data_IF_703984315831
#
_entry.id   IF_703984315831
#
_cell.length_a   1.000
_cell.length_b   1.000
_cell.length_c   1.000
_cell.angle_alpha   90.00
_cell.angle_beta   90.00
_cell.angle_gamma   90.00
#
_symmetry.space_group_name_H-M   'P 1'
#
loop_
_entity.id
_entity.type
_entity.pdbx_description
1 polymer ?
#
# COMPACT_ATOMS: atom_id res chain seq x y z
N UNK A 1 -13.01 9.78 -26.83
CA UNK A 1 -11.71 9.09 -27.33
C UNK A 1 -11.32 7.64 -26.58
N UNK A 2 -11.25 6.85 -27.21
CA UNK A 2 -10.84 5.38 -26.67
C UNK A 2 -9.39 5.45 -26.67
N UNK A 3 -9.07 5.71 -25.43
CA UNK A 3 -7.85 5.80 -24.94
C UNK A 3 -7.27 4.11 -24.83
N UNK A 4 -6.63 3.25 -25.76
CA UNK A 4 -6.27 2.15 -25.43
C UNK A 4 -5.10 2.16 -24.22
N UNK A 5 -5.42 0.82 -23.43
CA UNK A 5 -4.56 0.95 -22.08
C UNK A 5 -3.12 0.71 -22.55
N UNK A 6 -1.69 1.27 -22.14
CA UNK A 6 -0.63 1.68 -22.89
C UNK A 6 0.08 1.43 -21.76
N UNK A 7 0.62 -0.18 -21.94
CA UNK A 7 1.58 -0.82 -20.64
C UNK A 7 3.18 -0.38 -21.43
N UNK A 8 4.04 0.66 -20.29
CA UNK A 8 5.44 1.02 -20.36
C UNK A 8 6.63 0.20 -20.22
N UNK A 9 7.48 0.17 -20.71
CA UNK A 9 8.34 -0.92 -20.28
C UNK A 9 9.43 -0.37 -19.96
N UNK A 10 10.49 -0.27 -19.32
CA UNK A 10 11.80 0.10 -19.06
C UNK A 10 12.90 -1.32 -18.82
N UNK A 11 14.21 -0.51 -19.58
CA UNK A 11 15.61 -1.73 -19.55
C UNK A 11 15.94 -1.03 -17.74
N UNK A 12 16.57 -2.25 -17.07
CA UNK A 12 17.36 -1.63 -15.94
C UNK A 12 18.30 -1.53 -16.28
N UNK A 13 19.27 -1.42 -17.19
CA UNK A 13 20.75 -1.15 -17.85
C UNK A 13 20.85 -0.01 -18.22
N UNK A 14 19.89 0.38 -19.54
CA UNK A 14 20.32 1.14 -20.20
C UNK A 14 18.87 2.70 -19.71
N UNK A 15 17.92 2.32 -18.50
CA UNK A 15 16.78 3.21 -18.44
C UNK A 15 15.86 3.52 -19.39
N UNK A 16 16.28 2.90 -20.86
CA UNK A 16 15.06 3.36 -22.23
C UNK A 16 13.96 2.69 -21.72
N UNK A 17 13.24 3.55 -21.98
CA UNK A 17 11.49 3.55 -21.33
C UNK A 17 10.49 2.83 -23.26
N UNK A 18 10.03 1.85 -23.40
CA UNK A 18 9.02 1.57 -24.11
C UNK A 18 7.53 1.51 -23.88
N UNK A 19 6.64 2.42 -24.73
CA UNK A 19 5.24 2.11 -24.85
C UNK A 19 4.91 1.38 -25.89
N UNK A 20 3.80 -0.09 -24.95
CA UNK A 20 3.19 -0.73 -25.93
C UNK A 20 1.53 -0.48 -26.23
N UNK A 21 1.25 -0.25 -27.65
CA UNK A 21 -0.17 -0.14 -27.66
C UNK A 21 -1.25 -1.24 -28.16
N UNK A 22 -0.36 -1.94 -28.16
CA UNK A 22 -1.20 -3.60 -28.62
C UNK A 22 -0.94 -4.81 -27.96
N UNK A 23 -1.60 -5.49 -27.80
CA UNK A 23 -1.64 -6.88 -26.69
C UNK A 23 -1.50 -7.82 -27.38
N UNK A 24 0.35 -7.23 -28.14
CA UNK A 24 0.99 -8.35 -28.95
C UNK A 24 1.77 -9.24 -27.98
N UNK A 25 1.57 -10.65 -28.16
CA UNK A 25 2.35 -11.93 -27.02
C UNK A 25 3.78 -11.66 -27.38
N UNK A 26 4.45 -11.32 -26.79
CA UNK A 26 6.13 -11.26 -26.62
C UNK A 26 6.91 -10.73 -25.87
N UNK A 27 8.20 -10.82 -25.27
CA UNK A 27 8.80 -10.24 -24.28
C UNK A 27 9.55 -9.40 -24.82
N UNK A 28 9.76 -8.12 -24.15
CA UNK A 28 10.42 -7.12 -24.74
C UNK A 28 11.86 -7.36 -23.98
N UNK A 29 13.04 -7.35 -25.30
CA UNK A 29 14.34 -7.42 -25.04
C UNK A 29 14.84 -5.90 -25.14
N UNK A 30 15.66 -5.59 -24.40
CA UNK A 30 17.04 -4.84 -24.20
C UNK A 30 18.24 -5.01 -23.14
N UNK A 31 19.29 -4.52 -24.22
CA UNK A 31 20.75 -4.89 -23.65
C UNK A 31 20.65 -6.38 -22.89
N UNK A 32 20.27 -7.28 -23.86
CA UNK A 32 20.21 -8.49 -23.25
C UNK A 32 19.40 -9.08 -22.43
N UNK A 33 18.35 -8.24 -22.02
CA UNK A 33 17.75 -8.82 -20.58
C UNK A 33 16.16 -8.50 -20.70
N UNK A 34 15.25 -8.96 -20.51
CA UNK A 34 13.94 -8.61 -20.31
C UNK A 34 13.66 -6.96 -19.99
N UNK A 35 12.73 -6.38 -20.27
CA UNK A 35 12.40 -5.05 -19.72
C UNK A 35 11.57 -5.10 -18.94
N UNK A 36 11.22 -4.46 -17.93
CA UNK A 36 10.59 -4.58 -16.73
C UNK A 36 9.09 -3.37 -17.22
N UNK A 37 7.54 -4.10 -17.01
CA UNK A 37 6.64 -3.51 -16.78
C UNK A 37 6.62 -2.74 -15.29
N UNK A 38 6.64 -1.26 -16.00
CA UNK A 38 6.79 -0.31 -14.83
C UNK A 38 5.20 0.94 -14.90
N UNK A 39 4.60 0.21 -16.00
CA UNK A 39 3.40 0.82 -16.27
C UNK A 39 2.60 0.06 -14.37
N UNK A 40 2.49 -1.16 -14.69
CA UNK A 40 1.88 -1.79 -13.35
C UNK A 40 2.34 -1.66 -12.35
N UNK A 41 3.49 -1.51 -12.23
CA UNK A 41 4.27 -1.41 -10.50
C UNK A 41 4.16 -0.07 -10.10
N UNK A 42 3.94 0.95 -11.01
CA UNK A 42 3.26 2.41 -10.60
C UNK A 42 1.87 2.55 -10.25
N UNK A 43 1.43 1.44 -11.41
CA UNK A 43 0.04 1.90 -10.70
C UNK A 43 -0.44 0.44 -9.39
N UNK A 44 0.40 -0.13 -9.21
CA UNK A 44 0.10 -1.05 -7.84
C UNK A 44 0.56 0.06 -6.61
N UNK A 45 1.82 0.69 -6.62
CA UNK A 45 2.02 1.98 -5.64
C UNK A 45 0.65 2.75 -5.73
N UNK A 46 0.42 3.24 -6.42
CA UNK A 46 -0.48 4.07 -6.82
C UNK A 46 -1.69 3.90 -5.59
N UNK A 47 -2.03 2.44 -6.42
CA UNK A 47 -3.37 1.82 -5.92
C UNK A 47 -3.45 1.47 -4.14
N UNK A 48 -1.87 1.20 -3.71
CA UNK A 48 -1.54 0.88 -2.61
C UNK A 48 -1.48 2.24 -1.51
N UNK A 49 -1.20 3.40 -1.86
CA UNK A 49 -0.88 4.80 -1.55
C UNK A 49 -2.47 5.30 -1.54
N UNK A 50 -3.09 4.94 -2.27
CA UNK A 50 -4.77 5.67 -2.27
C UNK A 50 -5.55 4.86 -1.04
N UNK A 51 -5.01 3.55 -1.07
CA UNK A 51 -5.59 2.35 0.20
C UNK A 51 -5.46 2.88 1.78
N UNK A 52 -4.57 3.60 1.44
CA UNK A 52 -3.60 4.17 3.13
C UNK A 52 -4.75 5.18 3.49
N UNK A 53 -4.65 6.34 2.07
CA UNK A 53 -4.69 7.62 2.53
C UNK A 53 -6.82 7.78 2.75
N UNK A 54 -7.49 6.62 1.64
CA UNK A 54 -8.68 6.24 1.81
C UNK A 54 -9.22 5.62 3.75
N UNK A 55 -8.46 4.98 3.27
CA UNK A 55 -8.70 4.02 5.01
C UNK A 55 -8.52 4.77 6.00
N UNK A 56 -7.28 6.16 6.29
CA UNK A 56 -7.23 6.89 7.70
C UNK A 56 -8.23 8.02 6.86
N UNK A 57 -8.38 8.19 6.18
CA UNK A 57 -9.88 9.60 5.97
C UNK A 57 -11.02 8.60 6.39
N UNK A 58 -11.59 7.47 6.22
CA UNK A 58 -12.39 6.99 7.07
C UNK A 58 -12.57 7.07 8.45
N UNK A 59 -11.10 6.54 8.80
CA UNK A 59 -10.66 6.59 10.28
C UNK A 59 -11.02 8.15 10.59
N UNK A 60 -10.28 9.04 9.88
CA UNK A 60 -11.02 10.57 10.95
C UNK A 60 -12.97 10.59 10.90
N UNK A 61 -12.85 10.69 9.45
CA UNK A 61 -14.49 11.26 9.25
C UNK A 61 -15.24 10.01 10.23
N UNK A 62 -15.26 9.33 11.26
CA UNK A 62 -15.56 8.27 11.67
C UNK A 62 -15.60 9.16 13.32
N UNK A 63 -14.07 9.63 13.59
CA UNK A 63 -14.43 10.61 14.67
C UNK A 63 -15.01 11.61 14.90
N UNK A 64 -14.96 12.26 13.74
CA UNK A 64 -15.97 13.50 13.25
C UNK A 64 -17.08 13.29 13.36
N UNK A 65 -17.84 12.35 12.92
CA UNK A 65 -19.37 12.25 12.69
C UNK A 65 -19.41 11.92 14.00
N UNK A 66 -19.02 11.31 14.84
CA UNK A 66 -19.27 10.79 16.67
C UNK A 66 -18.85 12.18 17.31
N UNK A 67 -18.25 13.06 17.43
CA UNK A 67 -18.45 14.54 18.26
C UNK A 67 -19.13 15.53 17.31
N UNK A 68 -20.02 15.18 15.93
CA UNK A 68 -21.00 15.97 16.27
C UNK A 68 -21.55 16.75 16.84
N UNK A 69 -22.45 17.87 17.14
CA UNK A 69 -23.55 18.13 17.83
C UNK A 69 -24.87 17.91 17.08
N UNK A 70 -25.63 18.06 18.04
CA UNK A 70 -27.08 17.78 17.50
C UNK A 70 -27.89 18.40 16.72
N UNK A 71 -27.25 19.75 16.68
CA UNK A 71 -27.86 20.93 15.14
C UNK A 71 -26.67 20.94 14.20
N UNK A 72 -26.22 20.15 13.88
CA UNK A 72 -25.26 19.89 12.23
C UNK A 72 -25.89 18.37 11.90
N UNK A 73 -26.96 18.45 12.06
CA UNK A 73 -27.58 16.77 11.48
C UNK A 73 -27.16 16.79 9.88
N UNK A 74 -27.40 17.81 9.32
CA UNK A 74 -26.99 17.87 7.59
C UNK A 74 -25.79 18.06 7.55
N UNK A 75 -24.83 18.33 8.16
CA UNK A 75 -23.24 18.06 8.12
C UNK A 75 -23.02 16.46 8.36
N UNK A 76 -23.24 15.96 9.64
CA UNK A 76 -23.51 14.82 10.21
C UNK A 76 -23.62 13.67 8.73
N UNK A 77 -25.16 14.11 7.97
CA UNK A 77 -25.42 13.27 7.04
C UNK A 77 -24.49 13.25 6.15
N UNK A 78 -23.81 14.34 5.46
CA UNK A 78 -22.80 14.57 4.51
C UNK A 78 -21.51 13.77 4.59
N UNK A 79 -21.60 13.84 6.09
CA UNK A 79 -20.40 13.34 6.70
C UNK A 79 -20.06 11.51 6.67
N UNK A 80 -21.39 10.96 6.83
CA UNK A 80 -21.77 9.94 6.87
C UNK A 80 -21.61 9.09 5.73
N UNK A 81 -22.77 10.08 4.51
CA UNK A 81 -21.86 9.93 3.43
C UNK A 81 -20.95 9.91 2.66
N UNK A 82 -19.72 10.41 2.59
CA UNK A 82 -18.22 10.78 2.91
C UNK A 82 -17.71 9.19 3.28
N UNK A 83 -18.08 8.58 4.34
CA UNK A 83 -17.69 7.95 4.78
C UNK A 83 -18.36 6.46 4.35
N UNK A 84 -19.12 6.18 3.93
CA UNK A 84 -19.84 5.31 3.24
C UNK A 84 -18.86 4.91 1.61
N UNK A 85 -18.95 6.33 0.65
CA UNK A 85 -18.13 6.18 -0.20
C UNK A 85 -16.68 6.06 -0.19
N UNK A 86 -15.91 6.48 0.60
CA UNK A 86 -14.59 6.44 0.71
C UNK A 86 -13.88 4.93 1.06
N UNK A 87 -15.17 4.25 2.06
CA UNK A 87 -15.03 3.04 2.48
C UNK A 87 -14.90 2.01 1.00
N UNK A 88 -16.40 2.24 0.17
CA UNK A 88 -16.36 1.71 -0.94
C UNK A 88 -15.58 1.99 -1.79
N UNK A 89 -14.92 2.39 -1.96
CA UNK A 89 -13.42 2.71 -2.80
C UNK A 89 -12.00 2.28 -1.63
N UNK A 90 -12.13 2.24 -0.89
CA UNK A 90 -10.86 1.42 -0.09
C UNK A 90 -11.22 0.39 -0.34
N UNK A 91 -12.17 -0.84 0.02
CA UNK A 91 -13.07 -2.16 0.03
C UNK A 91 -12.60 -2.11 -2.00
N UNK A 92 -12.62 -1.75 -2.81
CA UNK A 92 -12.64 -1.33 -4.24
C UNK A 92 -10.94 -1.96 -4.27
N UNK A 93 -10.31 -0.62 -3.81
CA UNK A 93 -8.78 -0.73 -4.22
C UNK A 93 -8.16 -1.85 -2.88
N UNK A 94 -8.64 -2.66 -2.52
CA UNK A 94 -8.60 -3.38 -1.68
C UNK A 94 -8.78 -4.97 -2.60
N UNK A 95 -9.54 -4.92 -3.39
CA UNK A 95 -10.22 -6.23 -4.20
C UNK A 95 -9.25 -6.16 -5.47
N UNK A 96 -8.97 -4.84 -6.42
CA UNK A 96 -8.26 -4.89 -7.33
C UNK A 96 -7.02 -5.16 -6.97
N UNK A 97 -6.08 -4.74 -5.81
CA UNK A 97 -4.62 -5.69 -5.09
C UNK A 97 -4.77 -6.97 -5.42
N UNK A 98 -6.01 -7.63 -4.69
CA UNK A 98 -6.08 -8.89 -4.40
C UNK A 98 -6.47 -9.74 -5.69
N UNK A 99 -7.46 -8.95 -6.95
CA UNK A 99 -7.77 -9.32 -8.11
C UNK A 99 -6.92 -10.27 -9.17
N UNK A 100 -5.73 -8.91 -8.98
CA UNK A 100 -4.77 -9.05 -10.20
C UNK A 100 -3.87 -10.34 -10.33
N UNK A 101 -3.99 -11.32 -9.45
CA UNK A 101 -3.88 -12.41 -8.63
C UNK A 101 -3.78 -13.66 -10.05
N UNK A 102 -3.22 -13.10 -11.36
CA UNK A 102 -2.52 -13.89 -12.69
C UNK A 102 -1.61 -13.39 -12.97
N UNK A 103 -0.62 -12.65 -12.26
CA UNK A 103 0.64 -12.66 -12.46
C UNK A 103 1.26 -11.34 -11.64
N UNK A 104 0.87 -10.92 -10.63
CA UNK A 104 1.32 -9.94 -9.47
C UNK A 104 2.39 -10.48 -8.92
N UNK A 105 3.04 -10.11 -8.44
CA UNK A 105 4.43 -10.22 -7.30
C UNK A 105 4.10 -9.94 -6.34
N UNK A 106 3.10 -10.75 -5.55
CA UNK A 106 2.11 -10.27 -4.21
C UNK A 106 3.15 -9.93 -3.25
N UNK A 107 4.48 -11.15 -3.76
CA UNK A 107 5.61 -10.69 -2.35
C UNK A 107 6.29 -9.40 -2.87
N UNK A 108 6.52 -8.53 -3.94
CA UNK A 108 6.73 -6.98 -4.31
C UNK A 108 6.09 -6.30 -3.12
N UNK A 109 4.39 -6.30 -3.34
CA UNK A 109 4.10 -5.27 -2.62
C UNK A 109 3.98 -5.63 -1.13
N UNK A 110 4.30 -6.80 -1.12
CA UNK A 110 4.59 -7.51 0.45
C UNK A 110 5.90 -6.66 0.94
N UNK A 111 6.78 -6.75 0.24
CA UNK A 111 8.07 -6.50 0.42
C UNK A 111 7.65 -4.60 0.87
N UNK A 112 6.92 -3.98 -0.58
CA UNK A 112 6.90 -2.85 -0.08
C UNK A 112 6.64 -2.04 0.86
N UNK A 113 5.59 -2.74 1.59
CA UNK A 113 4.47 -2.84 2.86
C UNK A 113 5.78 -2.94 4.05
N UNK A 114 6.26 -4.33 3.86
CA UNK A 114 7.38 -4.65 5.37
C UNK A 114 8.57 -3.42 4.69
N UNK A 115 9.33 -2.77 4.46
CA UNK A 115 10.00 -1.94 4.13
C UNK A 115 9.36 -0.61 4.74
N UNK A 116 7.95 -0.26 4.62
CA UNK A 116 7.69 0.71 5.07
C UNK A 116 7.15 0.18 6.73
N UNK A 117 7.24 -1.01 6.89
CA UNK A 117 7.47 -0.78 8.27
C UNK A 117 8.38 -0.76 9.16
N UNK A 118 9.83 -1.57 8.51
CA UNK A 118 10.80 -1.53 9.00
C UNK A 118 11.45 0.06 9.04
N UNK A 119 10.99 0.89 8.28
CA UNK A 119 11.23 2.65 8.21
C UNK A 119 10.79 3.03 9.44
N UNK A 120 9.18 2.90 9.84
CA UNK A 120 8.52 3.23 10.84
C UNK A 120 8.78 2.59 12.28
N UNK A 121 9.59 1.16 12.42
CA UNK A 121 9.63 0.70 13.45
C UNK A 121 11.52 0.87 13.83
N UNK A 122 12.31 1.23 12.85
CA UNK A 122 12.85 1.65 13.55
C UNK A 122 13.33 2.93 13.47
N UNK A 123 13.27 3.66 12.68
CA UNK A 123 13.23 5.34 12.52
C UNK A 123 12.22 6.22 13.21
N UNK A 124 11.30 6.09 13.00
CA UNK A 124 9.98 6.73 13.41
C UNK A 124 9.68 6.60 14.49
N UNK A 125 9.08 5.64 15.32
CA UNK A 125 8.54 5.18 16.23
C UNK A 125 9.62 5.57 17.59
N UNK A 126 10.82 5.41 17.73
CA UNK A 126 11.69 5.62 18.29
C UNK A 126 12.20 6.93 18.89
N UNK A 127 12.15 8.21 17.46
CA UNK A 127 11.70 9.16 18.05
C UNK A 127 10.80 9.81 18.33
N UNK A 128 9.22 9.12 17.68
CA UNK A 128 8.22 10.29 18.09
C UNK A 128 8.31 9.26 19.82
N UNK A 129 8.33 8.40 20.34
CA UNK A 129 8.16 8.04 21.47
C UNK A 129 9.79 8.47 22.20
N UNK A 130 10.42 9.05 22.20
CA UNK A 130 11.64 9.67 22.54
C UNK A 130 11.29 11.28 22.64
N UNK A 131 10.74 11.97 21.80
CA UNK A 131 9.77 13.65 21.54
C UNK A 131 9.06 13.25 22.90
N UNK A 132 7.99 12.47 22.59
CA UNK A 132 6.82 12.30 23.64
C UNK A 132 7.18 12.36 25.36
N UNK A 133 8.63 11.21 25.20
CA UNK A 133 8.77 11.19 26.78
C UNK A 133 9.57 12.55 27.30
N UNK A 134 10.40 13.42 26.16
CA UNK A 134 11.02 14.64 26.67
C UNK A 134 9.90 15.79 26.75
N UNK A 135 8.75 15.77 26.26
CA UNK A 135 7.48 17.01 26.69
C UNK A 135 6.31 16.10 27.58
N UNK A 136 6.97 15.21 28.05
CA UNK A 136 6.48 14.33 29.42
C UNK A 136 4.65 14.33 28.86
N UNK A 137 4.68 13.64 27.74
CA UNK A 137 3.07 13.54 27.22
C UNK A 137 3.01 12.05 27.81
N UNK A 138 3.25 11.58 28.61
CA UNK A 138 2.68 9.89 29.01
C UNK A 138 1.33 8.75 27.95
N UNK A 139 0.58 9.49 27.88
CA UNK A 139 -0.57 9.27 27.00
C UNK A 139 0.08 8.82 25.87
N UNK A 140 0.32 9.76 24.98
CA UNK A 140 1.28 9.93 23.70
C UNK A 140 1.93 9.10 23.65
N UNK A 141 2.66 8.74 24.27
CA UNK A 141 4.39 8.37 24.72
C UNK A 141 3.66 6.52 24.80
N UNK A 142 2.49 6.34 25.61
CA UNK A 142 2.35 4.56 25.52
C UNK A 142 1.29 4.20 23.93
N UNK A 143 0.91 5.51 23.55
CA UNK A 143 0.58 5.18 22.44
C UNK A 143 1.36 4.60 21.25
N UNK A 144 2.04 5.63 21.57
CA UNK A 144 3.39 5.31 19.72
C UNK A 144 4.12 4.25 20.36
N UNK A 145 4.10 3.49 21.70
CA UNK A 145 4.94 2.16 22.09
C UNK A 145 3.91 1.20 21.55
N UNK A 146 3.04 1.29 22.14
CA UNK A 146 2.10 0.19 21.52
C UNK A 146 1.37 0.28 19.74
N UNK A 147 1.51 1.26 19.70
CA UNK A 147 1.84 1.17 17.68
C UNK A 147 3.09 0.42 17.62
N UNK A 148 3.98 0.87 18.13
CA UNK A 148 5.25 0.23 17.20
C UNK A 148 5.49 -1.26 17.97
N UNK A 149 4.91 -1.85 19.08
CA UNK A 149 4.88 -3.23 19.16
C UNK A 149 3.99 -3.74 18.50
N UNK A 150 2.63 -3.57 17.79
CA UNK A 150 1.81 -4.12 16.48
C UNK A 150 2.41 -4.31 15.55
N UNK A 151 3.21 -3.05 15.03
CA UNK A 151 3.85 -2.63 13.85
C UNK A 151 4.99 -3.91 13.73
N UNK A 152 5.67 -3.76 14.65
CA UNK A 152 6.90 -5.34 14.65
C UNK A 152 6.28 -6.19 15.05
N UNK A 153 4.81 -6.72 15.55
CA UNK A 153 4.34 -8.51 15.21
C UNK A 153 4.08 -8.32 13.67
N UNK A 154 3.18 -6.93 12.86
CA UNK A 154 2.61 -7.29 12.03
C UNK A 154 3.89 -7.37 10.83
N UNK A 155 5.12 -7.23 11.16
CA UNK A 155 6.39 -6.86 10.17
C UNK A 155 6.73 -8.61 10.40
N UNK A 156 6.80 -9.02 11.44
CA UNK A 156 7.25 -10.71 11.51
C UNK A 156 6.28 -11.58 10.53
N UNK A 157 5.61 -11.13 11.28
CA UNK A 157 4.14 -12.06 10.13
C UNK A 157 4.39 -12.20 8.26
N UNK A 158 4.41 -10.73 8.36
CA UNK A 158 4.50 -10.74 7.05
C UNK A 158 5.60 -10.83 6.61
N UNK A 159 6.57 -11.34 7.06
CA UNK A 159 8.42 -11.78 6.33
C UNK A 159 8.03 -13.26 6.42
N UNK A 160 7.46 -13.88 7.33
CA UNK A 160 6.96 -15.32 7.41
C UNK A 160 5.98 -15.76 6.55
N UNK A 161 4.95 -14.98 6.06
CA UNK A 161 4.52 -15.01 4.60
C UNK A 161 5.38 -15.57 3.49
N UNK A 162 5.92 -14.13 3.64
CA UNK A 162 7.23 -13.29 1.99
C UNK A 162 7.91 -14.97 1.97
N UNK A 163 8.65 -15.53 3.23
CA UNK A 163 9.24 -16.41 2.79
C UNK A 163 8.81 -17.73 2.83
N UNK A 164 7.98 -18.20 3.34
CA UNK A 164 7.23 -19.39 2.88
C UNK A 164 6.89 -19.64 1.51
N UNK A 165 6.21 -18.65 1.06
CA UNK A 165 5.73 -18.45 -0.26
C UNK A 165 7.21 -18.43 -1.41
N UNK A 166 8.13 -17.75 -1.00
CA UNK A 166 9.55 -18.04 -1.50
C UNK A 166 10.04 -19.35 -1.73
N UNK A 167 9.99 -20.11 -0.85
CA UNK A 167 10.76 -21.89 -0.05
C UNK A 167 9.21 -22.39 -1.41
N UNK A 168 7.98 -22.53 -1.19
CA UNK A 168 7.48 -23.06 -2.21
C UNK A 168 7.46 -23.29 -3.93
N UNK A 169 7.78 -22.10 -4.44
CA UNK A 169 8.37 -21.78 -5.54
C UNK A 169 9.92 -22.57 -6.13
N UNK A 170 10.84 -22.70 -4.74
CA UNK A 170 12.06 -23.54 -5.41
C UNK A 170 11.80 -24.81 -5.44
N UNK A 171 10.42 -25.67 -4.55
CA UNK A 171 10.28 -26.59 -5.05
C UNK A 171 9.71 -26.95 -6.14
N UNK A 172 8.60 -26.79 -6.72
CA UNK A 172 7.81 -26.62 -7.85
C UNK A 172 9.01 -26.48 -8.88
N UNK A 173 9.75 -26.10 -8.85
CA UNK A 173 11.46 -25.67 -9.68
C UNK A 173 12.16 -26.83 -10.08
N UNK A 174 12.06 -27.59 -9.11
CA UNK A 174 13.35 -29.36 -9.11
C UNK A 174 12.60 -30.35 -9.64
#
# INVERSE_FOLDING_TARGET
MNEQPQDIYKCSVCLKEVKVTNNSNGTLICCKREMQNITFDRLGTFKLQSLKQKSALVQFLNILSQQMPKNQQDNKAAVDDLIQKNSKVALLLAKEIAVENQGFDLNKLLMNIIDDLWVSILIDYPQYIAQASFESKLEIKKLLTDAFELDRRALNTLEAILYRNESTLEFDAS
#
